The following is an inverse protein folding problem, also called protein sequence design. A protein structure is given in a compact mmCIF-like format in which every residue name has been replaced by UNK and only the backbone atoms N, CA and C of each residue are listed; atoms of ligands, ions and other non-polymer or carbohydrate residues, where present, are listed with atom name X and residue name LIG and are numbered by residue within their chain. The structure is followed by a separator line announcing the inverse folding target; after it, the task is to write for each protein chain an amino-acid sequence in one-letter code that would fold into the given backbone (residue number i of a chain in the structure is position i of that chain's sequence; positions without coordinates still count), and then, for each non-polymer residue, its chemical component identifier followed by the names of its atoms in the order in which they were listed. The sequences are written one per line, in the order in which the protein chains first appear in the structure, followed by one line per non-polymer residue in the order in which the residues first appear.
data_IF_017768656817
#
_entry.id   IF_017768656817
#
_cell.length_a   1.000
_cell.length_b   1.000
_cell.length_c   1.000
_cell.angle_alpha   90.00
_cell.angle_beta   90.00
_cell.angle_gamma   90.00
#
_symmetry.space_group_name_H-M   'P 1'
#
loop_
_entity.id
_entity.type
_entity.pdbx_description
1 polymer ?
#
# COMPACT_ATOMS: atom_id res chain seq x y z
N UNK A 1 2.49 10.88 13.97
CA UNK A 1 1.88 10.72 15.00
C UNK A 1 2.12 11.32 16.06
N UNK A 2 3.06 11.83 16.35
CA UNK A 2 3.02 12.30 17.39
C UNK A 2 2.26 13.72 17.53
N UNK A 3 2.44 14.31 16.94
CA UNK A 3 1.81 15.57 16.76
C UNK A 3 0.22 15.61 17.48
N UNK A 4 -0.11 14.84 16.58
CA UNK A 4 -1.91 13.76 16.57
C UNK A 4 -2.03 13.25 18.11
N UNK A 5 -0.91 12.53 18.57
CA UNK A 5 -1.06 11.78 19.66
C UNK A 5 -0.96 13.21 20.68
N UNK A 6 -0.71 13.90 20.99
CA UNK A 6 -0.05 15.03 22.05
C UNK A 6 -1.97 15.89 22.04
N UNK A 7 -2.49 15.96 20.47
CA UNK A 7 -3.62 17.02 20.52
C UNK A 7 -5.13 15.66 21.05
N UNK A 8 -4.71 14.74 21.47
CA UNK A 8 -5.82 13.53 21.54
C UNK A 8 -5.43 13.87 23.24
N UNK A 9 -6.60 14.03 24.52
CA UNK A 9 -6.33 14.16 26.00
C UNK A 9 -6.46 12.65 26.35
N UNK A 10 -5.76 12.44 27.53
CA UNK A 10 -5.32 10.84 28.01
C UNK A 10 -6.54 9.99 28.18
N UNK A 11 -5.42 8.96 26.89
CA UNK A 11 -6.14 7.92 26.73
C UNK A 11 -6.53 7.05 27.30
N UNK A 12 -8.04 6.80 27.50
CA UNK A 12 -8.68 5.71 28.40
C UNK A 12 -8.32 4.20 27.38
N UNK A 13 -7.85 2.74 27.62
CA UNK A 13 -7.16 2.25 26.89
C UNK A 13 -8.19 1.38 26.22
N UNK A 14 -9.62 2.06 25.89
CA UNK A 14 -10.17 1.17 24.94
C UNK A 14 -11.05 2.47 24.07
N UNK A 15 -10.39 3.25 23.86
CA UNK A 15 -10.61 4.35 22.47
C UNK A 15 -9.90 3.86 21.58
N UNK A 16 -10.73 4.36 20.26
CA UNK A 16 -10.02 4.01 18.87
C UNK A 16 -8.94 4.59 19.00
N UNK A 17 -7.41 4.99 17.89
CA UNK A 17 -6.51 5.73 17.85
C UNK A 17 -6.67 6.97 16.94
N UNK A 18 -7.89 6.42 16.22
CA UNK A 18 -7.91 7.54 15.59
C UNK A 18 -9.44 7.98 14.99
N UNK A 19 -9.98 9.22 15.90
CA UNK A 19 -11.62 9.64 16.00
C UNK A 19 -11.67 11.56 15.46
N UNK A 20 -12.63 11.43 15.60
CA UNK A 20 -13.12 12.83 15.53
C UNK A 20 -13.16 13.54 17.07
N UNK A 21 -13.31 15.06 16.79
CA UNK A 21 -13.73 15.77 17.92
C UNK A 21 -14.51 15.36 18.97
N UNK A 22 -15.58 15.04 18.22
CA UNK A 22 -17.44 14.54 18.72
C UNK A 22 -16.96 12.76 19.48
N UNK A 23 -15.27 12.19 19.32
CA UNK A 23 -14.93 11.16 20.08
C UNK A 23 -15.77 9.88 19.38
N UNK A 24 -16.14 9.79 18.10
CA UNK A 24 -16.37 9.09 16.78
C UNK A 24 -15.25 8.58 15.60
N UNK A 25 -15.18 7.06 16.02
CA UNK A 25 -13.94 6.21 15.39
C UNK A 25 -13.70 7.16 13.69
N UNK A 26 -12.71 7.09 13.31
CA UNK A 26 -12.56 7.06 12.26
C UNK A 26 -12.86 5.87 11.37
N UNK A 27 -13.94 5.77 10.34
CA UNK A 27 -14.57 4.88 9.34
C UNK A 27 -13.78 4.39 8.33
N UNK A 28 -13.74 3.55 7.67
CA UNK A 28 -12.82 3.23 6.53
C UNK A 28 -13.91 4.24 5.34
N UNK A 29 -15.25 4.24 5.56
CA UNK A 29 -16.08 5.05 4.40
C UNK A 29 -15.83 6.50 4.72
N UNK A 30 -15.60 7.05 5.58
CA UNK A 30 -15.20 8.15 5.75
C UNK A 30 -14.23 8.92 5.34
N UNK A 31 -13.25 7.85 5.72
CA UNK A 31 -12.16 8.37 5.42
C UNK A 31 -11.51 7.99 3.50
N UNK A 32 -12.60 7.17 2.94
CA UNK A 32 -12.47 6.91 1.68
C UNK A 32 -13.26 8.26 0.91
N UNK A 33 -14.24 8.80 1.00
CA UNK A 33 -14.99 9.89 1.29
C UNK A 33 -13.87 10.89 0.86
N UNK A 34 -13.30 11.11 2.28
CA UNK A 34 -12.42 12.04 2.43
C UNK A 34 -11.16 11.88 1.45
N UNK A 35 -10.74 10.86 0.84
CA UNK A 35 -9.70 11.26 -0.30
C UNK A 35 -10.32 11.48 -1.32
N UNK A 36 -11.37 10.82 -1.59
CA UNK A 36 -12.00 10.65 -3.16
C UNK A 36 -12.52 12.44 -2.91
N UNK A 37 -12.89 13.00 -2.44
CA UNK A 37 -13.19 15.26 -2.79
C UNK A 37 -11.89 15.41 -2.11
N UNK A 38 -10.75 14.70 -1.83
CA UNK A 38 -9.28 15.50 -2.11
C UNK A 38 -8.93 15.29 -3.90
N UNK A 39 -8.96 13.96 -3.87
CA UNK A 39 -8.45 13.71 -5.46
C UNK A 39 -9.27 14.56 -6.72
N UNK A 40 -10.57 14.56 -6.19
CA UNK A 40 -11.44 15.18 -7.14
C UNK A 40 -11.03 16.97 -7.33
N UNK A 41 -10.79 17.41 -5.61
CA UNK A 41 -9.91 18.85 -5.88
C UNK A 41 -8.86 19.07 -6.94
N UNK A 42 -7.71 18.08 -6.93
CA UNK A 42 -6.83 18.11 -7.60
C UNK A 42 -7.11 17.54 -9.50
N UNK A 43 -8.26 17.43 -9.78
CA UNK A 43 -8.34 17.16 -10.96
C UNK A 43 -8.04 15.42 -11.47
N UNK A 44 -8.21 14.94 -10.65
CA UNK A 44 -7.90 13.32 -10.22
C UNK A 44 -9.80 12.42 -10.48
N UNK A 45 -9.45 11.29 -11.07
CA UNK A 45 -10.95 11.00 -11.15
C UNK A 45 -11.08 9.86 -10.03
N UNK A 46 -11.78 10.86 -8.79
CA UNK A 46 -12.04 9.92 -7.13
C UNK A 46 -12.56 8.18 -7.78
N UNK A 47 -13.22 8.19 -8.54
CA UNK A 47 -13.80 6.65 -8.95
C UNK A 47 -12.96 5.45 -9.20
N UNK A 48 -11.60 6.14 -9.15
CA UNK A 48 -10.74 5.18 -9.61
C UNK A 48 -9.72 4.58 -8.09
N UNK A 49 -10.05 5.26 -7.03
CA UNK A 49 -9.34 5.16 -5.84
C UNK A 49 -10.36 5.13 -4.85
N UNK A 50 -9.49 4.21 -3.81
CA UNK A 50 -10.30 3.85 -2.56
C UNK A 50 -9.38 3.72 -1.68
N UNK A 51 -9.04 3.84 0.21
CA UNK A 51 -8.37 3.59 0.45
C UNK A 51 -7.71 2.26 0.91
N UNK A 52 -8.31 1.22 -0.08
CA UNK A 52 -7.33 -0.16 -0.27
C UNK A 52 -6.30 0.12 -1.73
N UNK A 53 -5.97 1.24 -2.38
CA UNK A 53 -5.75 1.58 -3.39
C UNK A 53 -4.27 1.84 -2.70
N UNK A 54 -4.22 2.60 -1.35
CA UNK A 54 -2.23 2.67 -0.65
C UNK A 54 -2.26 1.51 -0.20
N UNK A 55 -2.52 0.46 0.19
CA UNK A 55 -2.26 -0.62 -0.17
C UNK A 55 -1.85 -1.73 -1.25
N UNK A 56 -2.49 -1.50 -2.13
CA UNK A 56 -1.72 -1.93 -3.39
C UNK A 56 -0.78 -1.43 -3.74
N UNK A 57 -0.38 -0.07 -3.90
CA UNK A 57 0.26 1.08 -3.79
C UNK A 57 1.71 0.85 -3.03
N UNK A 58 1.57 0.37 -1.63
CA UNK A 58 2.65 0.21 -0.77
C UNK A 58 3.13 -1.56 -1.21
N UNK A 59 2.33 -2.24 -1.69
CA UNK A 59 2.98 -3.83 -1.98
C UNK A 59 3.88 -3.37 -3.13
N UNK A 60 3.39 -2.68 -4.21
CA UNK A 60 3.81 -2.14 -5.25
C UNK A 60 5.29 -1.59 -5.10
N UNK A 61 5.01 -0.47 -4.31
CA UNK A 61 6.57 -0.03 -4.23
C UNK A 61 7.73 -0.28 -3.41
N UNK A 62 7.13 -1.58 -2.46
CA UNK A 62 8.33 -2.21 -1.71
C UNK A 62 8.45 -3.61 -3.15
N UNK A 63 7.68 -3.95 -3.90
CA UNK A 63 8.48 -4.78 -4.74
C UNK A 63 9.04 -4.06 -5.69
N UNK A 64 8.92 -3.01 -5.74
CA UNK A 64 10.07 -1.97 -7.27
C UNK A 64 11.59 -1.58 -5.92
N UNK A 65 11.68 -1.61 -4.82
CA UNK A 65 12.34 -1.36 -4.08
C UNK A 65 13.47 -2.95 -3.66
N UNK A 66 12.67 -4.22 -4.17
CA UNK A 66 13.29 -5.34 -4.42
C UNK A 66 13.65 -5.82 -2.42
N UNK A 67 12.22 -5.69 -1.96
CA UNK A 67 12.02 -6.30 -0.40
C UNK A 67 11.85 -8.17 -0.95
N UNK A 68 12.09 -8.89 -0.62
CA UNK A 68 11.29 -10.24 -0.96
C UNK A 68 10.17 -10.39 -0.30
N UNK A 69 9.41 -11.20 -1.35
CA UNK A 69 7.80 -11.25 -1.45
C UNK A 69 6.95 -11.53 0.26
N UNK A 70 7.86 -12.57 0.99
CA UNK A 70 7.30 -12.86 2.04
C UNK A 70 7.70 -11.59 3.33
N UNK A 71 8.54 -10.70 3.13
CA UNK A 71 8.24 -9.15 4.24
C UNK A 71 7.79 -8.67 3.37
N UNK A 72 7.26 -8.52 2.39
CA UNK A 72 6.16 -7.64 1.82
C UNK A 72 5.17 -8.16 2.74
N UNK A 73 4.61 -9.37 2.63
CA UNK A 73 3.50 -10.39 2.70
C UNK A 73 3.51 -10.21 4.48
N UNK A 74 4.28 -10.09 5.07
CA UNK A 74 4.58 -9.76 6.58
C UNK A 74 4.32 -8.20 6.84
N UNK A 75 4.78 -7.42 6.22
CA UNK A 75 4.45 -5.94 6.18
C UNK A 75 2.87 -5.13 6.08
N UNK A 76 2.40 -6.00 4.99
CA UNK A 76 0.86 -5.84 4.74
C UNK A 76 0.10 -7.01 5.34
N UNK A 77 0.47 -7.83 6.51
CA UNK A 77 0.00 -8.22 7.70
C UNK A 77 -1.00 -9.25 6.57
N UNK A 78 -0.82 -10.16 5.48
CA UNK A 78 -1.09 -10.88 4.64
C UNK A 78 -1.06 -11.92 5.24
N UNK A 79 -2.30 -13.22 5.26
CA UNK A 79 -2.27 -14.70 5.62
C UNK A 79 -1.94 -15.20 4.46
N UNK A 80 -2.39 -14.77 3.22
CA UNK A 80 -2.78 -15.64 2.08
C UNK A 80 -1.59 -14.65 0.93
N UNK A 81 -0.98 -15.39 -0.25
CA UNK A 81 -0.78 -14.38 -1.55
C UNK A 81 -1.02 -13.74 -2.35
N UNK A 82 -2.72 -13.41 -1.74
CA UNK A 82 -3.42 -12.51 -2.88
C UNK A 82 -2.60 -11.28 -3.17
N UNK A 83 -1.55 -11.30 -2.04
CA UNK A 83 -1.06 -9.20 -2.34
C UNK A 83 -0.10 -9.80 -3.88
N UNK A 84 0.50 -10.57 -3.86
CA UNK A 84 1.63 -10.99 -4.92
C UNK A 84 0.38 -10.47 -6.45
N UNK A 85 -0.74 -10.55 -7.25
CA UNK A 85 -1.20 -9.73 -7.89
C UNK A 85 -1.00 -8.26 -7.82
N UNK A 86 -0.90 -7.60 -6.93
CA UNK A 86 -0.49 -6.60 -6.38
C UNK A 86 0.71 -5.45 -7.00
N UNK A 87 1.55 -6.95 -6.74
CA UNK A 87 2.87 -6.54 -7.28
C UNK A 87 3.16 -6.56 -9.20
N UNK A 88 2.94 -5.24 -9.56
CA UNK A 88 3.44 -5.07 -11.15
C UNK A 88 4.35 -5.73 -11.43
N UNK A 89 4.91 -6.40 -11.73
CA UNK A 89 6.56 -6.62 -12.14
C UNK A 89 6.43 -5.30 -13.66
N UNK A 90 7.46 -4.76 -13.88
CA UNK A 90 7.78 -3.58 -14.83
C UNK A 90 8.26 -4.30 -16.15
N UNK A 91 7.95 -4.10 -16.97
CA UNK A 91 8.49 -4.76 -18.21
C UNK A 91 10.07 -4.75 -18.33
N UNK A 92 10.80 -3.97 -18.42
CA UNK A 92 12.14 -4.04 -18.14
C UNK A 92 12.67 -5.00 -17.96
N UNK A 93 11.85 -5.01 -16.27
CA UNK A 93 12.27 -6.01 -15.08
C UNK A 93 12.34 -7.10 -15.75
N UNK A 94 11.75 -7.91 -16.77
CA UNK A 94 10.90 -9.01 -17.38
C UNK A 94 12.06 -9.34 -18.75
N UNK A 95 11.55 -7.92 -19.53
CA UNK A 95 13.08 -8.30 -20.54
C UNK A 95 14.64 -8.27 -20.40
N UNK A 96 14.79 -7.69 -19.17
CA UNK A 96 16.35 -8.21 -18.59
C UNK A 96 16.54 -9.50 -17.44
N UNK A 97 15.14 -10.32 -17.21
CA UNK A 97 15.39 -11.66 -16.74
C UNK A 97 15.70 -12.72 -17.66
N UNK A 98 14.52 -12.27 -19.22
CA UNK A 98 15.01 -13.31 -20.26
C UNK A 98 16.13 -12.93 -20.91
N UNK A 99 17.16 -11.90 -20.79
CA UNK A 99 18.17 -11.63 -21.30
C UNK A 99 19.66 -12.94 -20.33
N UNK A 100 19.07 -12.56 -19.04
CA UNK A 100 20.00 -13.25 -18.64
C UNK A 100 19.76 -14.80 -18.92
N UNK A 101 18.84 -15.02 -18.88
CA UNK A 101 18.33 -16.99 -19.14
C UNK A 101 19.07 -16.95 -20.01
N UNK A 102 18.82 -16.54 -21.20
CA UNK A 102 19.52 -16.63 -22.82
C UNK A 102 21.19 -16.30 -22.45
N UNK A 103 21.57 -15.85 -21.85
CA UNK A 103 23.24 -15.46 -21.37
C UNK A 103 23.67 -16.86 -21.03
N UNK A 104 22.72 -16.90 -19.95
CA UNK A 104 23.63 -18.13 -19.17
C UNK A 104 23.47 -19.77 -20.03
N UNK A 105 22.31 -19.86 -21.05
CA UNK A 105 22.18 -21.01 -21.98
C UNK A 105 23.54 -20.99 -22.68
N UNK A 106 24.34 -19.95 -23.48
CA UNK A 106 25.27 -19.94 -23.89
C UNK A 106 26.41 -20.06 -23.48
N UNK A 107 26.78 -20.63 -22.31
CA UNK A 107 28.37 -20.45 -21.37
C UNK A 107 27.89 -21.83 -20.70
N UNK A 108 27.09 -23.04 -21.34
CA UNK A 108 27.46 -24.47 -21.16
C UNK A 108 27.29 -25.27 -22.47
N UNK A 109 28.27 -24.81 -22.96
CA UNK A 109 28.61 -25.99 -24.27
C UNK A 109 30.15 -25.12 -24.40
#
# INVERSE_FOLDING_TARGET
MKNYLLQTPSIPESRPLFQFESGAPLTRATLTSQLRSLLQQQGLDETLYASHSFRIGAATAAGSAGLPTWLIKTLGCWSSDCYERYIRTPRDVLVSATSKLIANTNQKV
#
